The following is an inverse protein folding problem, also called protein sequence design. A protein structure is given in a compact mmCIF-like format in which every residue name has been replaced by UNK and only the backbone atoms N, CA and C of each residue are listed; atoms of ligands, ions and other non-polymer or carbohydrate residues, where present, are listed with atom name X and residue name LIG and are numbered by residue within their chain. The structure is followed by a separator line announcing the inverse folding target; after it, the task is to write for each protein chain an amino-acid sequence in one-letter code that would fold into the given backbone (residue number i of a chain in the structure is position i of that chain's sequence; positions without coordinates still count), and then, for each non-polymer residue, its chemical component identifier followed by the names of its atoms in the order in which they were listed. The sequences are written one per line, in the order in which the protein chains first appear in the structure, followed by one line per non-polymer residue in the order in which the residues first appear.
data_IF_047407486362
#
_entry.id   IF_047407486362
#
_cell.length_a   1.000
_cell.length_b   1.000
_cell.length_c   1.000
_cell.angle_alpha   90.00
_cell.angle_beta   90.00
_cell.angle_gamma   90.00
#
_symmetry.space_group_name_H-M   'P 1'
#
loop_
_entity.id
_entity.type
_entity.pdbx_description
1 polymer ?
#
# COMPACT_ATOMS: atom_id res chain seq x y z
N UNK A 1 21.24 22.57 17.84
CA UNK A 1 20.46 23.02 16.38
C UNK A 1 19.71 21.68 16.03
N UNK A 2 18.12 21.89 15.82
CA UNK A 2 16.97 20.98 15.53
C UNK A 2 17.09 21.08 14.19
N UNK A 3 17.83 19.69 13.56
CA UNK A 3 18.13 19.70 12.17
C UNK A 3 16.67 19.22 11.40
N UNK A 4 16.50 19.90 10.72
CA UNK A 4 15.56 19.78 9.43
C UNK A 4 14.94 18.85 9.05
N UNK A 5 16.60 18.09 9.33
CA UNK A 5 16.16 16.54 8.47
C UNK A 5 15.58 15.63 9.30
N UNK A 6 15.68 15.57 11.04
CA UNK A 6 14.70 15.31 11.77
C UNK A 6 13.37 14.83 11.31
N UNK A 7 12.12 16.16 11.03
CA UNK A 7 11.53 16.29 10.67
C UNK A 7 10.81 15.40 9.50
N UNK A 8 11.54 15.20 8.77
CA UNK A 8 11.16 14.03 7.32
C UNK A 8 10.91 12.45 7.72
N UNK A 9 11.47 12.19 8.90
CA UNK A 9 11.80 10.79 9.34
C UNK A 9 10.54 9.94 9.30
N UNK A 10 9.31 9.75 10.21
CA UNK A 10 8.22 8.71 9.68
C UNK A 10 7.67 9.44 9.06
N UNK A 11 7.24 10.84 9.38
CA UNK A 11 6.06 11.58 8.49
C UNK A 11 6.67 11.74 6.76
N UNK A 12 7.82 11.76 6.49
CA UNK A 12 8.03 11.66 5.30
C UNK A 12 7.80 10.25 4.14
N UNK A 13 8.23 9.00 5.32
CA UNK A 13 7.52 8.04 4.68
C UNK A 13 5.91 7.64 4.44
N UNK A 14 5.52 7.97 5.56
CA UNK A 14 3.58 8.29 5.03
C UNK A 14 3.37 9.28 3.96
N UNK A 15 3.84 10.81 3.94
CA UNK A 15 3.73 11.44 2.46
C UNK A 15 4.04 10.48 1.40
N UNK A 16 5.34 9.46 1.35
CA UNK A 16 5.57 8.80 0.06
C UNK A 16 4.54 7.67 -0.45
N UNK A 17 4.16 7.06 0.64
CA UNK A 17 2.91 6.10 0.59
C UNK A 17 2.02 6.65 0.35
N UNK A 18 1.03 8.08 1.03
CA UNK A 18 -0.04 8.01 1.01
C UNK A 18 0.00 9.43 -0.16
N UNK A 19 1.21 9.87 -1.28
CA UNK A 19 0.82 11.01 -2.37
C UNK A 19 1.60 9.82 -3.49
N UNK A 20 1.95 8.75 -3.03
CA UNK A 20 1.97 7.69 -4.18
C UNK A 20 1.01 7.34 -4.57
N UNK A 21 0.28 7.00 -3.86
CA UNK A 21 -1.28 6.18 -4.18
C UNK A 21 -2.05 7.44 -4.86
N UNK A 22 -2.67 8.60 -4.10
CA UNK A 22 -2.72 9.70 -4.72
C UNK A 22 -2.78 10.02 -6.37
N UNK A 23 -1.15 9.94 -7.26
CA UNK A 23 -0.53 10.23 -8.19
C UNK A 23 -1.15 9.14 -9.06
N UNK A 24 -0.84 7.86 -8.54
CA UNK A 24 -1.15 6.89 -9.24
C UNK A 24 -2.76 6.29 -9.42
N UNK A 25 -3.26 6.64 -8.59
CA UNK A 25 -4.61 7.07 -8.53
C UNK A 25 -5.39 7.62 -9.84
N UNK A 26 -4.53 8.73 -9.37
CA UNK A 26 -5.15 9.71 -10.65
C UNK A 26 -4.81 9.66 -12.05
N UNK A 27 -3.26 8.91 -12.00
CA UNK A 27 -3.37 8.45 -13.21
C UNK A 27 -3.71 7.43 -14.13
N UNK A 28 -4.39 6.62 -13.21
CA UNK A 28 -4.70 5.43 -14.21
C UNK A 28 -6.24 4.69 -13.70
N UNK A 29 -6.94 6.00 -12.64
CA UNK A 29 -8.41 5.81 -12.44
C UNK A 29 -9.36 5.97 -14.06
N UNK A 30 -8.98 6.42 -14.91
CA UNK A 30 -9.51 6.70 -16.44
C UNK A 30 -9.34 5.00 -17.18
N UNK A 31 -8.42 4.27 -16.84
CA UNK A 31 -7.88 3.03 -17.52
C UNK A 31 -8.17 1.97 -16.55
N UNK A 32 -7.89 1.71 -15.43
CA UNK A 32 -8.20 0.43 -14.39
C UNK A 32 -8.88 0.50 -13.14
N UNK A 33 -9.32 1.94 -13.13
CA UNK A 33 -10.28 2.19 -12.06
C UNK A 33 -9.28 2.39 -10.98
N UNK A 34 -8.31 2.63 -11.16
CA UNK A 34 -6.99 2.79 -9.87
C UNK A 34 -6.93 2.05 -8.75
N UNK A 35 -7.30 1.11 -8.97
CA UNK A 35 -7.07 -0.03 -7.56
C UNK A 35 -6.23 0.15 -6.70
N UNK A 36 -4.46 0.04 -7.03
CA UNK A 36 -3.41 -0.47 -6.56
C UNK A 36 -3.16 -1.59 -5.87
N UNK A 37 -4.21 -1.85 -5.09
CA UNK A 37 -4.00 -2.49 -3.94
C UNK A 37 -4.87 -3.53 -3.99
N UNK A 38 -4.91 -4.75 -3.93
CA UNK A 38 -5.82 -6.11 -3.71
C UNK A 38 -6.74 -5.91 -2.84
N UNK A 39 -6.50 -5.35 -1.54
CA UNK A 39 -7.41 -5.13 -0.45
C UNK A 39 -8.91 -4.21 -1.14
N UNK A 40 -8.78 -3.21 -1.77
CA UNK A 40 -9.50 -2.33 -2.83
C UNK A 40 -10.55 -3.22 -3.58
N UNK A 41 -9.14 -3.80 -4.15
CA UNK A 41 -10.32 -4.81 -5.28
C UNK A 41 -10.65 -5.72 -4.79
N UNK A 42 -10.66 -6.16 -4.31
CA UNK A 42 -11.52 -7.47 -2.85
C UNK A 42 -12.65 -6.57 -2.73
N UNK A 43 -12.69 -5.96 -2.12
CA UNK A 43 -14.10 -4.71 -1.74
C UNK A 43 -14.77 -4.49 -3.07
N UNK A 44 -14.01 -3.86 -4.01
CA UNK A 44 -15.07 -3.60 -5.43
C UNK A 44 -15.47 -4.57 -5.75
N UNK A 45 -14.79 -6.02 -5.74
CA UNK A 45 -15.33 -7.22 -5.99
C UNK A 45 -16.57 -7.86 -5.39
N UNK A 46 -16.51 -7.67 -4.28
CA UNK A 46 -17.78 -7.98 -3.31
C UNK A 46 -18.42 -7.44 -2.97
N UNK A 47 -18.76 -5.86 -3.36
CA UNK A 47 -19.66 -4.84 -3.70
C UNK A 47 -20.31 -4.91 -5.46
N UNK A 48 -19.79 -6.64 -6.06
CA UNK A 48 -20.15 -6.23 -7.76
C UNK A 48 -19.94 -5.34 -8.44
N UNK A 49 -18.90 -4.49 -8.55
CA UNK A 49 -18.39 -3.46 -9.31
C UNK A 49 -17.63 -3.82 -10.04
N UNK A 50 -16.70 -5.20 -9.45
CA UNK A 50 -15.74 -5.74 -10.48
C UNK A 50 -15.98 -7.52 -10.77
N UNK A 51 -15.37 -7.82 -11.88
CA UNK A 51 -15.53 -9.26 -12.51
C UNK A 51 -14.68 -10.26 -11.33
N UNK A 52 -15.06 -10.99 -11.55
CA UNK A 52 -14.35 -11.94 -10.45
C UNK A 52 -13.01 -11.84 -11.36
N UNK A 53 -12.83 -12.45 -12.86
CA UNK A 53 -11.61 -12.65 -13.71
C UNK A 53 -11.01 -11.57 -13.50
N UNK A 54 -11.29 -10.48 -13.52
CA UNK A 54 -10.89 -9.50 -13.32
C UNK A 54 -10.07 -8.68 -12.03
N UNK A 55 -10.84 -9.55 -11.04
CA UNK A 55 -10.39 -9.33 -9.69
C UNK A 55 -9.25 -9.98 -9.43
N UNK A 56 -8.90 -11.41 -9.85
CA UNK A 56 -8.05 -12.13 -9.77
C UNK A 56 -6.79 -11.76 -10.48
N UNK A 57 -7.00 -11.26 -11.59
CA UNK A 57 -5.51 -10.72 -12.58
C UNK A 57 -5.17 -9.39 -11.89
N UNK A 58 -5.86 -8.35 -11.22
CA UNK A 58 -5.98 -7.36 -10.77
C UNK A 58 -5.03 -7.32 -9.83
N UNK A 59 -5.30 -8.49 -8.69
CA UNK A 59 -4.55 -8.69 -7.58
C UNK A 59 -3.37 -9.41 -7.79
N UNK A 60 -3.32 -10.85 -8.97
CA UNK A 60 -1.68 -10.97 -9.14
C UNK A 60 -1.12 -9.90 -9.58
N UNK A 61 -1.29 -9.20 -10.78
CA UNK A 61 -0.22 -8.24 -11.22
C UNK A 61 0.16 -7.11 -9.96
N UNK A 62 -1.18 -7.25 -9.06
CA UNK A 62 -0.40 -5.89 -8.08
C UNK A 62 0.69 -6.79 -7.15
N UNK A 63 0.26 -8.07 -6.97
CA UNK A 63 1.68 -8.28 -6.13
C UNK A 63 2.93 -8.62 -7.25
N UNK A 64 2.93 -8.87 -7.98
CA UNK A 64 4.21 -9.10 -9.43
C UNK A 64 4.93 -7.86 -9.12
N UNK A 65 3.59 -6.91 -9.21
CA UNK A 65 4.36 -5.13 -9.47
C UNK A 65 5.39 -4.50 -8.13
N UNK A 66 4.54 -5.33 -7.25
CA UNK A 66 5.11 -4.73 -5.45
C UNK A 66 6.90 -5.66 -5.43
N UNK A 67 6.85 -6.91 -6.07
CA UNK A 67 7.82 -7.65 -5.93
C UNK A 67 9.02 -7.16 -6.80
N UNK A 68 8.35 -7.35 -7.92
CA UNK A 68 9.52 -5.81 -8.95
C UNK A 68 10.20 -4.90 -8.55
N UNK A 69 9.29 -4.20 -7.74
CA UNK A 69 9.31 -2.24 -6.63
C UNK A 69 9.85 -3.07 -5.82
N UNK A 70 10.23 -4.00 -4.79
CA UNK A 70 10.43 -4.02 -4.13
C UNK A 70 12.41 -4.96 -4.57
N UNK A 71 12.47 -5.52 -6.11
CA UNK A 71 13.30 -6.03 -6.37
C UNK A 71 14.49 -4.74 -6.87
N UNK A 72 13.93 -3.89 -7.45
CA UNK A 72 14.57 -2.49 -7.85
C UNK A 72 15.26 -1.60 -6.76
N UNK A 73 14.36 -1.85 -5.71
CA UNK A 73 15.32 -1.05 -4.70
C UNK A 73 16.26 -2.24 -4.17
N UNK A 74 16.03 -3.15 -3.57
CA UNK A 74 17.14 -4.16 -3.63
C UNK A 74 18.52 -3.71 -4.24
N UNK A 75 18.05 -4.04 -5.82
CA UNK A 75 19.12 -4.32 -6.83
C UNK A 75 20.29 -2.84 -6.47
N UNK A 76 19.45 -1.77 -6.40
CA UNK A 76 20.32 -0.15 -6.21
C UNK A 76 20.95 -0.16 -5.06
N UNK A 77 20.13 -0.59 -3.73
CA UNK A 77 20.87 -0.82 -2.44
C UNK A 77 20.38 -1.79 -1.77
N UNK A 78 21.78 -3.10 -2.44
CA UNK A 78 21.31 -4.46 -1.51
C UNK A 78 21.74 -4.02 -0.12
N UNK A 79 23.26 -4.01 0.28
CA UNK A 79 23.51 -4.02 1.54
C UNK A 79 22.37 -3.16 2.72
N UNK A 80 22.20 -2.01 2.24
CA UNK A 80 21.34 -1.25 3.42
C UNK A 80 19.88 -1.77 3.18
N UNK A 81 19.50 -2.28 1.93
CA UNK A 81 18.19 -2.91 1.89
C UNK A 81 18.12 -3.99 2.86
N UNK A 82 18.78 -5.16 3.11
CA UNK A 82 18.89 -6.53 4.16
C UNK A 82 19.35 -5.65 5.22
N UNK A 83 20.09 -4.59 5.95
CA UNK A 83 20.51 -4.00 7.08
C UNK A 83 18.82 -3.68 8.01
N UNK A 84 18.20 -2.76 6.94
CA UNK A 84 17.41 -2.13 7.76
C UNK A 84 15.62 -2.89 7.12
N UNK A 85 15.75 -4.11 7.25
CA UNK A 85 14.43 -4.74 6.95
C UNK A 85 13.64 -4.52 5.87
N UNK A 86 14.39 -4.44 4.51
CA UNK A 86 13.54 -4.30 3.49
C UNK A 86 12.13 -3.42 3.13
N UNK A 87 11.94 -2.34 4.21
CA UNK A 87 10.53 -2.02 3.97
C UNK A 87 9.47 -3.08 4.45
N UNK A 88 9.90 -4.37 5.00
CA UNK A 88 9.05 -5.11 4.87
C UNK A 88 8.16 -4.53 6.15
N UNK A 89 6.67 -5.04 6.37
CA UNK A 89 5.81 -4.87 7.50
C UNK A 89 5.65 -5.93 8.95
N UNK A 90 6.25 -5.23 9.95
CA UNK A 90 6.13 -6.42 11.10
C UNK A 90 5.56 -5.50 11.77
N UNK A 91 4.82 -6.47 12.55
CA UNK A 91 4.65 -6.45 14.17
C UNK A 91 5.69 -5.86 15.28
N UNK A 92 5.80 -4.26 15.66
CA UNK A 92 6.65 -3.89 16.26
C UNK A 92 6.98 -4.58 17.77
N UNK A 93 7.93 -4.80 18.50
CA UNK A 93 8.18 -5.44 19.61
C UNK A 93 7.16 -4.17 20.74
N UNK A 94 6.90 -5.18 21.61
CA UNK A 94 5.63 -4.77 22.20
C UNK A 94 4.45 -4.57 22.10
N UNK A 95 4.18 -5.32 21.33
CA UNK A 95 2.74 -5.30 20.30
C UNK A 95 2.61 -6.77 20.41
N UNK A 96 0.84 -7.10 20.67
CA UNK A 96 0.80 -8.16 19.86
C UNK A 96 0.23 -8.68 18.74
N UNK A 97 0.17 -9.76 18.29
CA UNK A 97 -0.45 -9.85 16.93
C UNK A 97 -2.04 -9.97 16.96
N UNK A 98 -2.39 -9.66 17.91
CA UNK A 98 -4.01 -9.24 17.73
C UNK A 98 -3.92 -7.58 18.06
N UNK A 99 -2.77 -7.16 18.38
CA UNK A 99 -3.02 -5.52 18.00
C UNK A 99 -3.02 -5.16 16.84
N UNK A 100 -1.59 -5.65 16.16
CA UNK A 100 -1.13 -5.67 14.36
C UNK A 100 -2.55 -6.26 13.99
N UNK A 101 -2.87 -7.37 14.03
CA UNK A 101 -3.97 -7.45 13.10
C UNK A 101 -4.99 -6.24 13.32
N UNK A 102 -5.55 -6.23 14.04
CA UNK A 102 -6.82 -5.07 14.58
C UNK A 102 -6.21 -3.81 13.86
N UNK A 103 -5.08 -3.17 13.94
CA UNK A 103 -4.65 -2.00 13.22
C UNK A 103 -4.78 -1.93 11.94
N UNK A 104 -4.51 -3.27 11.06
CA UNK A 104 -4.43 -3.53 9.70
C UNK A 104 -5.69 -3.58 9.21
N UNK A 105 -7.14 -4.14 10.39
CA UNK A 105 -8.32 -3.92 10.13
C UNK A 105 -8.52 -2.57 10.03
N UNK A 106 -8.51 -2.15 10.93
CA UNK A 106 -9.14 -0.84 11.09
C UNK A 106 -8.97 0.11 10.09
N UNK A 107 -7.06 0.30 9.87
CA UNK A 107 -6.46 1.20 8.87
C UNK A 107 -7.26 0.53 7.40
N UNK A 108 -7.47 -0.07 7.03
CA UNK A 108 -8.07 -1.01 5.82
C UNK A 108 -9.36 -0.45 5.65
N UNK A 109 -10.11 -0.34 6.45
CA UNK A 109 -11.22 -0.16 6.28
C UNK A 109 -11.55 0.80 5.67
N UNK A 110 -11.06 1.82 6.64
CA UNK A 110 -10.44 3.57 6.11
C UNK A 110 -10.58 3.87 5.17
N UNK A 111 -9.39 3.08 4.54
CA UNK A 111 -8.98 3.32 3.07
C UNK A 111 -9.98 2.58 2.25
N UNK A 112 -10.37 1.34 2.13
CA UNK A 112 -11.35 0.86 1.88
C UNK A 112 -12.85 1.83 1.53
N UNK A 113 -13.02 2.12 2.81
CA UNK A 113 -14.95 3.35 3.20
C UNK A 113 -14.13 4.51 2.36
N UNK A 114 -13.32 5.05 2.09
CA UNK A 114 -12.82 6.21 1.33
C UNK A 114 -13.09 6.01 -0.46
N UNK A 115 -12.31 4.83 -0.38
CA UNK A 115 -12.50 4.20 -2.01
C UNK A 115 -14.55 4.49 -2.54
N UNK A 116 -15.17 3.45 -1.69
CA UNK A 116 -16.37 3.52 -1.62
C UNK A 116 -16.86 5.12 -1.87
N UNK A 117 -16.82 5.57 -0.95
CA UNK A 117 -17.38 7.00 -0.91
C UNK A 117 -16.94 7.95 -2.04
N UNK A 118 -15.62 7.89 -2.36
CA UNK A 118 -15.33 8.40 -3.29
C UNK A 118 -15.33 7.76 -5.07
N UNK A 119 -15.96 6.78 -5.26
CA UNK A 119 -16.43 6.32 -6.33
C UNK A 119 -17.97 6.58 -6.48
N UNK A 120 -18.29 7.44 -7.30
CA UNK A 120 -19.60 7.77 -7.78
C UNK A 120 -20.67 6.41 -8.15
#
# INVERSE_FOLDING_TARGET
SNNKCATVGVQGIAWAFGGMIFALVYCTAGISGGHINPAVTFGLFLARKLSLTRAVFYMVMQCLGAICGAGVVKGFQPSQYEMLGGGANVVNHGYTKGDGLGAEIVGTFVLVYTVFSATD
#
